data_IF_793438245880
#
_entry.id   IF_793438245880
#
_cell.length_a   1.000
_cell.length_b   1.000
_cell.length_c   1.000
_cell.angle_alpha   90.00
_cell.angle_beta   90.00
_cell.angle_gamma   90.00
#
_symmetry.space_group_name_H-M   'P 1'
#
loop_
_entity.id
_entity.type
_entity.pdbx_description
1 polymer ?
#
# COMPACT_ATOMS: atom_id res chain seq x y z
N UNK A 1 20.20 1.49 3.85
CA UNK A 1 19.61 1.37 2.54
C UNK A 1 18.87 1.97 1.38
N UNK A 2 18.08 3.22 2.46
CA UNK A 2 17.53 4.00 1.81
C UNK A 2 18.14 5.24 2.62
N UNK A 3 18.54 6.14 1.46
CA UNK A 3 19.29 7.35 1.72
C UNK A 3 19.02 9.05 0.99
N UNK A 4 17.80 8.64 0.43
CA UNK A 4 17.43 9.83 0.01
C UNK A 4 16.01 9.92 0.43
N UNK A 5 15.35 11.04 0.63
CA UNK A 5 14.13 11.48 1.42
C UNK A 5 12.74 10.79 0.75
N UNK A 6 12.40 10.05 1.75
CA UNK A 6 11.21 9.35 1.46
C UNK A 6 10.00 10.22 1.91
N UNK A 7 9.50 11.24 0.99
CA UNK A 7 8.46 12.18 0.98
C UNK A 7 7.50 12.44 0.03
N UNK A 8 7.68 11.97 -0.70
CA UNK A 8 7.06 11.77 -2.07
C UNK A 8 7.03 10.05 -2.81
N UNK A 9 5.58 9.74 -3.15
CA UNK A 9 5.51 8.30 -3.84
C UNK A 9 6.27 8.40 -5.34
N UNK A 10 7.13 9.43 -5.68
CA UNK A 10 8.00 9.71 -6.58
C UNK A 10 9.39 8.42 -6.22
N UNK A 11 9.52 8.23 -5.26
CA UNK A 11 10.88 7.65 -4.59
C UNK A 11 10.56 5.96 -5.45
N UNK A 12 9.06 5.29 -5.93
CA UNK A 12 8.84 4.25 -6.42
C UNK A 12 9.50 4.26 -7.90
N UNK A 13 9.50 5.50 -8.26
CA UNK A 13 9.83 5.30 -9.92
C UNK A 13 11.50 5.75 -9.95
N UNK A 14 12.49 5.77 -8.65
CA UNK A 14 13.82 6.23 -8.28
C UNK A 14 14.46 5.26 -9.12
N UNK A 15 15.66 4.49 -10.21
CA UNK A 15 16.01 3.25 -10.39
C UNK A 15 16.93 3.15 -9.66
N UNK A 16 17.58 4.04 -8.80
CA UNK A 16 18.46 3.76 -7.83
C UNK A 16 17.84 2.55 -6.98
N UNK A 17 16.52 2.72 -6.73
CA UNK A 17 16.58 1.26 -6.02
C UNK A 17 15.34 0.41 -6.74
N UNK A 18 16.35 0.05 -7.71
CA UNK A 18 15.46 -1.20 -9.09
C UNK A 18 16.00 -2.52 -8.16
N UNK A 19 15.03 -3.48 -8.22
CA UNK A 19 14.86 -4.97 -7.73
C UNK A 19 14.70 -4.61 -6.41
N UNK A 20 14.58 -3.31 -5.89
CA UNK A 20 14.35 -3.61 -4.31
C UNK A 20 13.42 -2.61 -3.76
N UNK A 21 11.67 -3.05 -4.54
CA UNK A 21 10.53 -1.75 -4.59
C UNK A 21 9.98 -3.06 -4.12
N UNK A 22 8.69 -3.23 -3.39
CA UNK A 22 7.79 -4.15 -3.40
C UNK A 22 6.54 -3.21 -3.74
N UNK A 23 5.76 -3.60 -4.42
CA UNK A 23 4.21 -3.02 -4.36
C UNK A 23 3.65 -3.50 -4.07
N UNK A 24 2.19 -3.38 -3.75
CA UNK A 24 0.55 -3.74 -3.39
C UNK A 24 -0.02 -4.82 -4.82
N UNK A 25 -0.30 -5.96 -4.30
CA UNK A 25 -0.75 -6.85 -5.31
C UNK A 25 -2.20 -6.78 -5.42
N UNK A 26 -2.50 -5.16 -5.54
CA UNK A 26 -3.71 -4.25 -5.38
C UNK A 26 -3.74 -3.51 -6.45
N UNK A 27 -4.78 -3.81 -7.83
CA UNK A 27 -5.17 -2.75 -8.89
C UNK A 27 -5.27 -1.55 -7.80
N UNK A 28 -6.29 -1.30 -6.91
CA UNK A 28 -6.72 -0.23 -6.14
C UNK A 28 -5.83 0.62 -5.57
N UNK A 29 -5.30 0.21 -5.17
CA UNK A 29 -4.10 0.85 -4.31
C UNK A 29 -2.80 0.99 -4.94
N UNK A 30 -1.91 0.19 -5.99
CA UNK A 30 -1.49 0.63 -7.41
C UNK A 30 -2.02 2.01 -7.77
N UNK A 31 -3.07 2.06 -8.64
CA UNK A 31 -3.47 2.94 -9.06
C UNK A 31 -3.78 4.39 -8.21
N UNK A 32 -4.46 4.00 -6.99
CA UNK A 32 -4.51 5.25 -6.40
C UNK A 32 -3.00 5.89 -5.74
N UNK A 33 -2.21 5.16 -5.58
CA UNK A 33 -0.96 6.06 -5.07
C UNK A 33 -0.39 6.72 -6.41
N UNK A 34 -0.65 6.13 -7.26
CA UNK A 34 -0.08 6.56 -8.67
C UNK A 34 -0.63 7.97 -9.20
N UNK A 35 -2.51 8.05 -9.11
CA UNK A 35 -3.22 8.73 -9.37
C UNK A 35 -2.93 10.00 -8.20
N UNK A 36 -2.34 9.90 -7.21
CA UNK A 36 -1.81 10.79 -6.18
C UNK A 36 -0.69 11.65 -6.67
N UNK A 37 0.66 10.54 -6.66
CA UNK A 37 1.70 11.05 -7.42
C UNK A 37 1.79 11.79 -8.29
N UNK A 38 0.69 11.90 -9.69
CA UNK A 38 -0.20 12.60 -10.39
C UNK A 38 -0.22 13.83 -10.43
N UNK A 39 -0.93 13.83 -9.22
CA UNK A 39 -1.71 15.03 -8.43
C UNK A 39 -3.53 15.33 -8.94
N UNK A 40 -3.80 13.90 -9.22
CA UNK A 40 -4.70 13.69 -9.29
C UNK A 40 -5.71 13.07 -8.29
N UNK A 41 -7.09 12.58 -8.13
CA UNK A 41 -8.02 12.08 -6.90
C UNK A 41 -7.75 10.68 -7.15
N UNK A 42 -7.25 9.72 -5.74
CA UNK A 42 -7.22 8.91 -5.74
C UNK A 42 -8.78 7.37 -6.42
N UNK A 43 -9.54 8.58 -6.30
CA UNK A 43 -11.35 8.11 -6.52
C UNK A 43 -11.35 8.45 -8.35
N UNK A 44 -10.70 9.05 -8.90
CA UNK A 44 -10.74 9.56 -10.36
C UNK A 44 -11.07 8.21 -11.25
N UNK A 45 -12.70 8.67 -11.75
CA UNK A 45 -13.40 7.74 -13.01
C UNK A 45 -12.74 8.31 -14.31
N UNK A 46 -12.26 9.15 -14.52
CA UNK A 46 -11.84 10.09 -15.74
C UNK A 46 -10.46 9.62 -16.67
N UNK A 47 -10.92 8.66 -18.19
CA UNK A 47 -9.83 8.19 -18.64
C UNK A 47 -8.57 8.40 -18.60
N UNK A 48 -8.75 9.63 -19.26
CA UNK A 48 -6.96 9.96 -19.34
C UNK A 48 -6.12 10.36 -17.89
N UNK A 49 -6.98 10.18 -16.64
CA UNK A 49 -6.07 10.20 -15.82
C UNK A 49 -6.06 8.97 -15.37
N UNK A 50 -6.46 7.78 -15.76
CA UNK A 50 -6.49 6.55 -15.39
C UNK A 50 -5.21 6.07 -16.95
N UNK A 51 -5.36 6.86 -17.96
CA UNK A 51 -4.30 5.66 -18.83
C UNK A 51 -2.84 6.88 -18.68
N UNK A 52 -3.25 8.01 -17.73
CA UNK A 52 -1.50 8.44 -17.32
C UNK A 52 -1.04 7.28 -16.51
N UNK A 53 -2.01 7.23 -15.26
CA UNK A 53 -1.39 6.48 -14.19
C UNK A 53 -0.90 5.00 -14.40
N UNK A 54 -1.65 4.08 -15.33
CA UNK A 54 -0.98 3.38 -16.12
C UNK A 54 -0.10 3.47 -17.06
N UNK A 55 0.41 3.97 -17.47
CA UNK A 55 1.59 4.41 -18.46
C UNK A 55 2.68 4.46 -17.44
N UNK A 56 2.32 5.53 -16.23
CA UNK A 56 3.41 5.61 -14.96
C UNK A 56 3.65 4.43 -14.32
N UNK A 57 2.55 3.64 -14.04
CA UNK A 57 2.75 2.27 -13.58
C UNK A 57 3.67 1.11 -14.65
N UNK A 58 3.63 1.28 -15.48
CA UNK A 58 4.39 0.56 -16.61
C UNK A 58 5.95 0.83 -16.51
N UNK A 59 6.35 2.15 -16.11
CA UNK A 59 7.66 2.87 -16.75
C UNK A 59 7.75 2.06 -15.00
N UNK A 60 7.20 2.24 -14.32
CA UNK A 60 7.43 1.71 -12.87
C UNK A 60 8.05 -0.01 -13.06
N UNK A 61 7.28 -0.54 -13.77
CA UNK A 61 6.90 -2.05 -13.61
C UNK A 61 8.49 -2.86 -13.45
N UNK A 62 9.74 -2.53 -14.27
CA UNK A 62 10.97 -2.61 -14.46
C UNK A 62 11.58 -2.53 -13.44
N UNK A 63 10.86 -1.81 -12.76
CA UNK A 63 12.21 -1.17 -11.36
C UNK A 63 11.42 -2.06 -10.10
N UNK A 64 10.27 -2.75 -9.84
CA UNK A 64 9.48 -3.32 -8.79
C UNK A 64 10.27 -4.69 -8.94
N UNK A 65 10.57 -5.15 -7.46
CA UNK A 65 11.32 -6.64 -7.52
C UNK A 65 10.43 -7.57 -7.60
N UNK A 66 9.02 -7.48 -6.74
CA UNK A 66 8.02 -8.04 -6.66
C UNK A 66 6.60 -7.57 -5.98
N UNK A 67 5.06 -7.89 -6.73
CA UNK A 67 3.90 -7.36 -6.56
C UNK A 67 3.55 -8.45 -5.45
N UNK A 68 3.15 -7.86 -4.05
CA UNK A 68 3.30 -8.58 -2.70
C UNK A 68 1.87 -8.16 -1.77
N UNK A 69 1.32 -8.97 -0.87
CA UNK A 69 0.54 -8.20 0.10
C UNK A 69 0.78 -8.90 1.42
N UNK A 70 0.91 -9.69 1.96
CA UNK A 70 1.25 -9.87 3.74
C UNK A 70 2.40 -10.19 3.31
N UNK A 71 3.01 -10.86 2.35
CA UNK A 71 4.45 -11.20 2.41
C UNK A 71 5.26 -9.66 2.24
N UNK A 72 4.62 -8.52 1.69
CA UNK A 72 6.03 -7.50 2.76
C UNK A 72 6.20 -7.15 3.80
N UNK A 73 5.44 -7.61 4.89
CA UNK A 73 5.55 -7.74 5.93
C UNK A 73 7.26 -8.40 5.93
N UNK A 74 7.04 -9.62 5.87
CA UNK A 74 8.16 -10.38 6.34
C UNK A 74 9.50 -10.19 5.39
N UNK A 75 9.52 -9.62 4.38
CA UNK A 75 10.55 -9.20 3.47
C UNK A 75 11.02 -8.24 4.06
N UNK A 76 10.03 -7.04 4.64
CA UNK A 76 11.00 -5.38 5.37
C UNK A 76 11.31 -5.98 6.32
N UNK A 77 11.01 -7.20 7.25
CA UNK A 77 11.45 -7.43 8.56
C UNK A 77 12.96 -7.96 8.06
N UNK A 78 12.97 -8.76 7.09
CA UNK A 78 14.68 -9.83 6.32
C UNK A 78 15.34 -8.65 6.10
N UNK A 79 14.81 -7.38 5.42
CA UNK A 79 15.61 -6.85 4.93
C UNK A 79 15.70 -6.64 3.61
N UNK A 80 14.85 -7.75 2.90
CA UNK A 80 14.91 -8.14 1.02
C UNK A 80 14.44 -7.28 0.45
N UNK A 81 14.09 -6.00 0.63
CA UNK A 81 13.68 -4.59 0.10
C UNK A 81 14.31 -3.42 0.55
N UNK A 82 14.27 -2.19 0.13
CA UNK A 82 14.66 -1.43 0.35
C UNK A 82 13.07 -0.16 0.93
N UNK A 83 12.45 -0.71 -0.35
CA UNK A 83 11.37 0.23 -0.89
C UNK A 83 9.97 -0.60 -0.02
N UNK A 84 9.00 -0.43 0.69
CA UNK A 84 7.65 -0.97 0.32
C UNK A 84 6.39 -0.22 0.30
N UNK A 85 5.34 -0.59 -0.40
CA UNK A 85 4.23 -0.04 -0.31
C UNK A 85 3.24 -1.33 0.53
N UNK A 86 2.51 -1.05 1.98
CA UNK A 86 2.55 -1.57 2.62
C UNK A 86 1.19 -0.85 3.24
N UNK A 87 0.90 -1.56 4.35
CA UNK A 87 -0.63 -1.03 4.86
C UNK A 87 0.19 -0.79 6.56
N UNK A 88 -0.89 0.64 7.25
CA UNK A 88 -0.03 1.16 8.20
C UNK A 88 -0.25 0.13 9.13
N UNK A 89 -1.01 -0.98 9.50
CA UNK A 89 -1.04 -2.08 10.70
C UNK A 89 0.31 -2.78 10.54
N UNK A 90 0.52 -3.07 9.19
CA UNK A 90 1.70 -3.89 8.77
C UNK A 90 2.95 -3.14 9.05
N UNK A 91 2.70 -2.22 8.69
CA UNK A 91 4.36 -1.47 8.66
C UNK A 91 4.54 -0.78 10.36
N UNK A 92 3.66 -0.59 11.23
CA UNK A 92 3.85 -1.04 12.66
C UNK A 92 4.58 -1.56 13.37
N UNK A 93 3.73 -2.87 12.83
CA UNK A 93 4.32 -4.65 12.77
C UNK A 93 5.82 -4.56 12.47
N UNK A 94 6.03 -4.15 11.22
CA UNK A 94 7.52 -3.91 10.92
C UNK A 94 8.71 -3.06 11.84
N UNK A 95 8.14 -2.43 12.15
CA UNK A 95 8.67 -1.18 13.06
C UNK A 95 9.41 -1.63 14.28
N UNK A 96 8.28 -2.49 14.67
CA UNK A 96 8.42 -3.35 15.99
C UNK A 96 9.28 -4.44 16.51
N UNK A 97 9.69 -4.77 15.24
CA UNK A 97 10.46 -6.72 14.91
C UNK A 97 12.09 -6.01 14.32
N UNK A 98 11.64 -4.73 13.58
CA UNK A 98 13.21 -4.59 12.84
C UNK A 98 13.02 -2.38 12.77
N UNK A 99 13.83 -2.05 14.27
CA UNK A 99 13.35 -0.93 14.41
C UNK A 99 14.38 0.45 13.22
N UNK A 100 15.18 -0.27 12.23
CA UNK A 100 15.70 0.36 11.30
C UNK A 100 14.93 0.48 10.25
N UNK A 101 13.16 0.24 9.91
CA UNK A 101 12.17 0.19 9.40
C UNK A 101 11.85 1.63 9.40
N UNK A 102 11.35 2.63 8.85
CA UNK A 102 10.51 3.85 8.70
C UNK A 102 9.58 3.64 8.14
N UNK A 103 8.70 3.85 9.05
CA UNK A 103 6.80 3.88 7.58
C UNK A 103 6.72 5.59 7.76
N UNK A 104 6.36 6.10 6.74
CA UNK A 104 6.47 7.35 6.01
C UNK A 104 4.89 7.31 5.50
N UNK A 105 4.27 8.60 5.00
CA UNK A 105 3.45 8.84 4.83
C UNK A 105 3.44 10.00 3.74
N UNK A 106 3.62 9.56 2.12
CA UNK A 106 4.09 10.91 1.62
C UNK A 106 2.96 12.29 1.30
N UNK A 107 3.96 13.34 0.93
CA UNK A 107 3.01 14.75 0.88
C UNK A 107 2.22 14.67 0.27
N UNK A 108 1.88 13.67 -1.32
CA UNK A 108 0.70 13.65 -1.84
C UNK A 108 -0.56 13.48 -0.88
N UNK A 109 -0.06 12.79 0.16
CA UNK A 109 -1.05 11.80 0.67
C UNK A 109 -1.51 10.31 0.58
N UNK A 110 -2.25 9.84 0.95
CA UNK A 110 -2.29 8.09 0.89
C UNK A 110 -3.81 7.66 0.79
N UNK A 111 -4.21 6.52 0.65
CA UNK A 111 -5.34 5.80 0.72
C UNK A 111 -5.77 5.60 2.41
N UNK A 112 -7.39 6.24 2.26
CA UNK A 112 -7.50 6.33 4.18
C UNK A 112 -9.09 5.14 3.67
N UNK A 113 -9.01 4.09 4.33
CA UNK A 113 -10.90 3.12 4.38
C UNK A 113 -11.01 2.84 6.06
N UNK A 114 -12.00 2.68 6.16
CA UNK A 114 -12.66 2.22 7.54
C UNK A 114 -13.32 0.82 6.86
N UNK A 115 -12.59 -0.53 7.78
CA UNK A 115 -13.14 -1.86 7.97
C UNK A 115 -14.11 -1.67 8.82
N UNK A 116 -15.24 -2.43 8.44
CA UNK A 116 -16.85 -2.43 8.98
C UNK A 116 -16.72 -4.12 9.29
N UNK A 117 -17.50 -4.75 10.20
CA UNK A 117 -17.94 -5.75 10.53
C UNK A 117 -19.66 -5.34 10.26
N UNK A 118 -20.25 -6.53 9.46
CA UNK A 118 -21.26 -7.02 8.99
C UNK A 118 -21.78 -7.99 8.92
N UNK A 119 -23.14 -8.19 9.32
CA UNK A 119 -24.15 -9.11 9.22
C UNK A 119 -25.18 -9.11 8.29
N UNK A 120 -24.93 -10.56 7.18
CA UNK A 120 -25.98 -10.19 6.45
C UNK A 120 -27.53 -10.50 6.67
N UNK A 121 -28.22 -10.14 6.38
CA UNK A 121 -29.59 -9.91 6.16
C UNK A 121 -30.57 -10.87 6.63
N UNK A 122 -29.65 -12.11 5.88
CA UNK A 122 -30.57 -13.45 6.33
C UNK A 122 -29.51 -14.20 6.85
N UNK A 123 -28.74 -13.86 8.01
CA UNK A 123 -28.10 -14.75 8.68
C UNK A 123 -28.61 -15.23 9.58
N UNK A 124 -28.77 -16.82 10.25
CA UNK A 124 -29.55 -17.26 11.24
C UNK A 124 -29.18 -17.34 12.48
N UNK A 125 -28.16 -17.08 12.63
CA UNK A 125 -27.28 -16.96 13.77
C UNK A 125 -26.93 -15.35 14.09
N UNK A 126 -28.06 -14.18 14.14
CA UNK A 126 -27.31 -12.88 14.64
C UNK A 126 -27.24 -12.41 15.81
N UNK A 127 -27.77 -12.99 16.62
CA UNK A 127 -27.09 -12.88 18.50
C UNK A 127 -25.94 -13.13 18.65
N UNK A 128 -25.82 -14.36 17.88
CA UNK A 128 -24.36 -15.16 17.65
C UNK A 128 -23.12 -14.00 17.32
N UNK A 129 -23.53 -13.54 15.91
CA UNK A 129 -22.78 -12.89 15.71
C UNK A 129 -22.72 -11.13 16.27
N UNK A 130 -23.49 -10.71 16.56
CA UNK A 130 -23.53 -9.62 16.98
C UNK A 130 -22.86 -10.01 18.81
N UNK A 131 -22.92 -10.85 19.40
CA UNK A 131 -22.23 -11.32 20.59
C UNK A 131 -20.64 -11.35 20.47
N UNK A 132 -19.81 -11.91 19.09
CA UNK A 132 -18.92 -11.74 18.70
C UNK A 132 -18.23 -10.41 18.26
N UNK A 133 -19.12 -9.59 17.35
CA UNK A 133 -18.78 -8.32 17.16
C UNK A 133 -18.41 -7.40 18.19
N UNK A 134 -19.38 -7.96 19.08
CA UNK A 134 -19.00 -6.62 21.24
C UNK A 134 -17.83 -7.47 21.47
N UNK A 135 -17.29 -8.41 21.16
CA UNK A 135 -16.14 -9.17 22.08
C UNK A 135 -14.73 -8.39 21.33
N UNK A 136 -14.85 -8.51 20.10
CA UNK A 136 -13.78 -8.40 19.34
C UNK A 136 -13.56 -6.50 19.59
#
# INVERSE_FOLDING_TARGET
MVDDPVDSWGILWNEKYKDSILMQDSVRDAFGITLKYLGYSLNSTDLDELTEAKNKLIEQKPLVQAYVVDQARDKMIGNEAALAVIYSGEAITCQLENPDLEYVIPKEGSNMWIDSWVIPKNAKNKENAEAFINFM
#
